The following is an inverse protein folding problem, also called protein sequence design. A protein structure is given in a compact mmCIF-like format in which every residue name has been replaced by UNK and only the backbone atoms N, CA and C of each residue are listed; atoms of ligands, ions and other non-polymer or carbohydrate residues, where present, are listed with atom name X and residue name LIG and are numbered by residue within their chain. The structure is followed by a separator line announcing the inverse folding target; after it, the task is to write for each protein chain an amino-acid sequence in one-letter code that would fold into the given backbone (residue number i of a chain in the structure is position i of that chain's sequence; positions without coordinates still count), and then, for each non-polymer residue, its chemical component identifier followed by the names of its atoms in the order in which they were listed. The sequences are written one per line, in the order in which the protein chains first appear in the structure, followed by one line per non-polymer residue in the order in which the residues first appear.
data_IF_806041355474
#
_entry.id   IF_806041355474
#
_cell.length_a   1.000
_cell.length_b   1.000
_cell.length_c   1.000
_cell.angle_alpha   90.00
_cell.angle_beta   90.00
_cell.angle_gamma   90.00
#
_symmetry.space_group_name_H-M   'P 1'
#
loop_
_entity.id
_entity.type
_entity.pdbx_description
1 polymer ?
#
# COMPACT_ATOMS: atom_id res chain seq x y z
N UNK A 1 1.48 -16.18 -3.95
CA UNK A 1 1.04 -14.60 -4.22
C UNK A 1 1.72 -13.55 -4.33
N UNK A 2 1.90 -12.70 -5.65
CA UNK A 2 2.37 -11.67 -6.12
C UNK A 2 2.52 -10.50 -5.78
N UNK A 3 3.12 -10.12 -5.74
CA UNK A 3 3.43 -8.42 -5.14
C UNK A 3 4.01 -7.57 -5.75
N UNK A 4 4.10 -6.23 -6.30
CA UNK A 4 4.44 -5.58 -7.04
C UNK A 4 5.85 -4.92 -6.64
N UNK A 5 5.81 -4.82 -5.32
CA UNK A 5 7.15 -4.03 -4.78
C UNK A 5 6.67 -4.35 -3.27
N UNK A 6 8.44 -4.74 -3.05
CA UNK A 6 8.33 -4.88 -1.30
C UNK A 6 9.41 -3.88 -0.57
N UNK A 7 9.64 -3.05 0.41
CA UNK A 7 10.61 -2.80 1.08
C UNK A 7 10.75 -3.33 2.30
N UNK A 8 11.71 -3.77 2.65
CA UNK A 8 12.01 -4.46 3.91
C UNK A 8 12.94 -3.69 4.76
N UNK A 9 12.32 -3.12 6.07
CA UNK A 9 13.24 -2.87 6.65
C UNK A 9 13.45 -3.54 8.37
N UNK A 10 14.13 -3.41 9.24
CA UNK A 10 14.44 -4.10 10.48
C UNK A 10 13.18 -4.33 11.52
N UNK A 11 12.09 -3.84 10.99
CA UNK A 11 10.96 -4.32 11.74
C UNK A 11 9.79 -3.90 11.37
N UNK A 12 9.39 -3.35 10.06
CA UNK A 12 8.22 -3.18 9.27
C UNK A 12 8.37 -3.29 7.89
N UNK A 13 7.50 -4.17 7.54
CA UNK A 13 7.68 -4.78 5.27
C UNK A 13 6.62 -3.66 4.90
N UNK A 14 7.18 -2.47 4.06
CA UNK A 14 6.11 -1.87 2.75
C UNK A 14 5.62 -2.99 1.60
N UNK A 15 4.48 -3.03 1.27
CA UNK A 15 4.60 -3.54 0.46
C UNK A 15 3.34 -2.61 -0.47
N UNK A 16 3.36 -2.36 -1.22
CA UNK A 16 3.08 -1.78 -2.66
C UNK A 16 2.26 -1.98 -3.59
N UNK A 17 1.35 -2.11 -4.09
CA UNK A 17 0.67 -2.25 -5.11
C UNK A 17 0.54 -0.84 -6.03
N UNK A 18 0.74 -1.51 -7.62
CA UNK A 18 0.65 -0.68 -8.87
C UNK A 18 -0.31 -0.65 -9.44
N UNK A 19 -1.27 0.40 -9.34
CA UNK A 19 -2.08 0.29 -10.58
C UNK A 19 -2.27 1.62 -11.44
N UNK A 20 -2.45 1.56 -12.54
CA UNK A 20 -2.44 2.27 -13.69
C UNK A 20 -3.39 3.34 -12.97
N UNK A 21 -5.09 2.69 -12.75
CA UNK A 21 -6.03 3.61 -11.89
C UNK A 21 -6.15 2.82 -10.74
N UNK A 22 -6.15 3.34 -9.71
CA UNK A 22 -6.35 3.06 -8.45
C UNK A 22 -7.96 3.45 -7.69
N UNK A 23 -8.51 2.39 -7.06
CA UNK A 23 -10.11 2.74 -6.19
C UNK A 23 -10.15 1.86 -5.02
N UNK A 24 -11.35 2.44 -4.65
CA UNK A 24 -11.60 1.60 -3.15
C UNK A 24 -11.42 0.20 -3.31
N UNK A 25 -11.85 -0.30 -4.03
CA UNK A 25 -12.20 -1.75 -4.16
C UNK A 25 -10.94 -2.64 -3.91
N UNK A 26 -9.75 -1.71 -5.24
CA UNK A 26 -8.73 -2.40 -5.74
C UNK A 26 -7.74 -2.12 -4.04
N UNK A 27 -7.92 -0.99 -3.71
CA UNK A 27 -7.22 -1.14 -1.70
C UNK A 27 -7.55 -1.90 -1.17
N UNK A 28 -9.18 -1.79 -1.43
CA UNK A 28 -9.37 -2.80 -0.06
C UNK A 28 -8.42 -4.52 -0.51
N UNK A 29 -9.16 -4.85 -1.70
CA UNK A 29 -8.29 -5.95 -2.13
C UNK A 29 -6.54 -6.37 -1.64
N UNK A 30 -6.24 -5.20 -1.79
CA UNK A 30 -4.53 -5.49 -1.63
C UNK A 30 -4.48 -5.69 0.31
N UNK A 31 -5.14 -5.01 0.92
CA UNK A 31 -5.32 -5.00 2.04
C UNK A 31 -5.29 -6.48 2.94
N UNK A 32 -6.67 -6.57 2.01
CA UNK A 32 -6.68 -8.23 2.44
C UNK A 32 -5.90 -9.29 1.99
N UNK A 33 -5.09 -8.74 1.14
CA UNK A 33 -4.24 -9.86 0.75
C UNK A 33 -2.98 -9.74 1.74
N UNK A 34 -2.73 -8.74 2.20
CA UNK A 34 -1.72 -8.23 2.97
C UNK A 34 -2.04 -9.12 4.20
N UNK A 35 -3.29 -9.40 4.84
CA UNK A 35 -3.10 -10.06 6.21
C UNK A 35 -2.69 -11.54 5.96
N UNK A 36 -2.40 -12.34 4.70
CA UNK A 36 -1.77 -13.72 4.99
C UNK A 36 -0.58 -13.79 4.39
N UNK A 37 0.14 -12.32 4.39
CA UNK A 37 1.40 -12.40 3.57
C UNK A 37 2.45 -13.24 4.37
N UNK A 38 2.78 -13.45 6.17
CA UNK A 38 3.62 -13.82 6.67
C UNK A 38 3.01 -15.70 6.37
N UNK A 39 2.01 -16.21 5.87
CA UNK A 39 1.77 -17.67 5.32
C UNK A 39 2.47 -17.65 4.25
N UNK A 40 3.01 -16.89 3.17
CA UNK A 40 3.93 -16.57 2.13
C UNK A 40 5.23 -16.38 2.29
N UNK A 41 5.39 -15.88 3.15
CA UNK A 41 7.05 -15.38 3.64
C UNK A 41 7.41 -15.86 4.97
N UNK A 42 7.56 -16.29 5.38
CA UNK A 42 7.66 -16.21 7.22
C UNK A 42 8.91 -15.87 7.56
N UNK A 43 9.49 -15.47 6.84
CA UNK A 43 10.63 -14.21 7.13
C UNK A 43 10.55 -12.71 7.65
N UNK A 44 9.18 -12.43 7.43
CA UNK A 44 8.17 -11.21 7.44
C UNK A 44 7.17 -11.51 9.23
N UNK A 45 7.39 -12.80 9.42
CA UNK A 45 6.36 -12.94 10.66
C UNK A 45 7.31 -12.32 12.04
N UNK A 46 6.77 -11.76 12.47
CA UNK A 46 7.06 -10.75 13.65
C UNK A 46 7.13 -9.35 13.17
N UNK A 47 7.15 -8.85 11.86
CA UNK A 47 7.36 -7.48 11.57
C UNK A 47 6.15 -7.00 11.25
N UNK A 48 6.00 -5.85 11.20
CA UNK A 48 4.53 -4.95 11.07
C UNK A 48 4.18 -4.41 9.45
N UNK A 49 3.62 -5.38 9.13
CA UNK A 49 3.50 -5.28 7.43
C UNK A 49 2.36 -3.72 7.09
N UNK A 50 2.98 -2.77 6.32
CA UNK A 50 2.36 -1.75 5.74
C UNK A 50 2.10 -1.69 4.74
N UNK A 51 0.81 -1.21 4.14
CA UNK A 51 -0.16 -1.13 2.87
C UNK A 51 0.05 0.04 2.41
N UNK A 52 0.62 -0.12 1.01
CA UNK A 52 0.75 1.00 0.16
C UNK A 52 -0.09 0.63 -1.49
N UNK A 53 -0.83 1.55 -1.73
CA UNK A 53 -0.92 1.71 -3.60
C UNK A 53 -0.96 3.09 -3.75
N UNK A 54 -0.09 2.72 -5.15
CA UNK A 54 0.33 3.90 -5.98
C UNK A 54 -0.32 3.97 -7.36
N UNK A 55 -0.12 4.85 -8.03
CA UNK A 55 -1.38 5.02 -9.24
C UNK A 55 -0.85 6.06 -9.71
N UNK A 56 -0.75 6.70 -11.30
CA UNK A 56 -0.73 7.23 -12.30
C UNK A 56 -1.81 8.12 -11.71
N UNK A 57 -2.75 7.70 -11.70
CA UNK A 57 -4.11 8.08 -11.06
C UNK A 57 -4.97 7.60 -10.34
N UNK A 58 -4.31 8.65 -8.70
CA UNK A 58 -5.26 8.05 -7.42
C UNK A 58 -6.17 8.91 -7.29
N UNK A 59 -7.94 8.31 -7.06
CA UNK A 59 -8.87 9.43 -6.73
C UNK A 59 -8.52 9.98 -5.90
N UNK A 60 -8.96 11.59 -5.64
CA UNK A 60 -9.06 12.05 -4.47
C UNK A 60 -10.22 11.68 -3.29
N UNK A 61 -11.54 11.48 -3.68
CA UNK A 61 -12.09 10.55 -3.13
C UNK A 61 -11.36 9.45 -2.42
N UNK A 62 -10.81 8.97 -2.57
CA UNK A 62 -10.24 7.34 -1.95
C UNK A 62 -9.35 7.84 -0.98
N UNK A 63 -8.99 8.98 -0.77
CA UNK A 63 -8.37 9.02 0.65
C UNK A 63 -8.94 9.01 2.00
N UNK A 64 -10.07 9.25 2.01
CA UNK A 64 -10.44 9.07 3.53
C UNK A 64 -10.83 7.87 3.60
N UNK A 65 -10.70 6.82 2.82
CA UNK A 65 -11.13 5.28 3.01
C UNK A 65 -9.62 4.78 3.16
N UNK A 66 -8.58 5.01 2.58
CA UNK A 66 -7.15 5.32 2.52
C UNK A 66 -6.93 5.73 4.18
N UNK A 67 -6.78 6.17 4.80
CA UNK A 67 -6.57 6.89 6.02
C UNK A 67 -7.34 6.37 6.73
N UNK A 68 -8.80 5.87 6.73
CA UNK A 68 -9.52 4.42 7.70
C UNK A 68 -8.69 3.19 7.70
N UNK A 69 -8.37 2.63 6.46
CA UNK A 69 -7.97 1.48 6.68
C UNK A 69 -6.33 1.48 6.62
N UNK A 70 -5.68 2.52 7.07
CA UNK A 70 -4.63 2.83 7.12
C UNK A 70 -3.66 2.03 6.15
N UNK A 71 -3.98 2.57 5.07
CA UNK A 71 -2.88 2.40 3.68
C UNK A 71 -2.75 3.61 3.39
N UNK A 72 -1.51 4.09 3.09
CA UNK A 72 -0.96 4.90 1.96
C UNK A 72 -0.79 4.80 0.64
N UNK A 73 -1.11 6.23 0.27
CA UNK A 73 -1.91 6.09 -0.52
C UNK A 73 -0.25 7.22 -1.68
N UNK A 74 0.41 6.45 -2.46
CA UNK A 74 1.14 7.53 -3.65
C UNK A 74 0.96 7.61 -4.98
N UNK A 75 0.63 9.01 -5.14
CA UNK A 75 0.58 9.34 -6.00
C UNK A 75 1.72 10.07 -7.47
N UNK A 76 1.18 8.99 -8.77
CA UNK A 76 3.23 9.09 -9.38
C UNK A 76 2.80 10.20 -10.54
N UNK A 77 3.61 11.09 -10.23
CA UNK A 77 3.41 12.06 -11.20
C UNK A 77 4.46 11.81 -12.77
N UNK A 78 4.65 12.97 -13.34
CA UNK A 78 5.96 12.37 -14.38
C UNK A 78 6.82 12.39 -13.64
N UNK A 79 7.43 13.49 -12.75
CA UNK A 79 8.32 13.88 -12.29
C UNK A 79 8.69 13.45 -10.48
N UNK A 80 7.84 13.36 -10.28
CA UNK A 80 7.55 13.08 -8.61
C UNK A 80 6.75 12.90 -8.04
N UNK A 81 7.31 11.23 -7.58
CA UNK A 81 5.99 10.59 -6.51
C UNK A 81 5.80 11.62 -5.07
N UNK A 82 5.12 11.12 -5.03
CA UNK A 82 4.10 11.99 -3.48
C UNK A 82 3.41 11.07 -2.68
N UNK A 83 3.39 10.82 -1.19
CA UNK A 83 2.21 10.10 -0.29
C UNK A 83 1.66 11.00 0.01
N UNK A 84 0.12 10.51 -0.03
CA UNK A 84 -0.68 11.82 -0.47
C UNK A 84 -1.47 12.11 1.10
N UNK A 85 -1.04 10.72 1.89
CA UNK A 85 -1.58 10.94 3.05
C UNK A 85 -0.78 10.18 4.36
N UNK A 86 0.79 11.16 4.00
CA UNK A 86 2.00 10.50 4.86
C UNK A 86 1.84 11.00 6.76
N UNK A 87 0.64 11.82 6.61
CA UNK A 87 0.97 12.39 8.34
C UNK A 87 -0.54 11.72 9.13
N UNK A 88 -1.04 11.06 8.39
CA UNK A 88 -2.32 10.20 8.72
C UNK A 88 -2.20 9.54 9.98
N UNK A 89 -1.04 8.74 9.54
CA UNK A 89 -0.94 7.41 10.59
C UNK A 89 0.64 7.22 10.92
#
# INVERSE_FOLDING_TARGET
MELDLIAVGPTKVLVVEVKRRMDAAKAAEHRQKLARLPEFFPEFAGKTVCAAVASIYLEPTITPFLNREKIYGISMGDEVMEVVNLDQF
#
